data_IF_970743056071
#
_entry.id   IF_970743056071
#
_cell.length_a   1.000
_cell.length_b   1.000
_cell.length_c   1.000
_cell.angle_alpha   90.00
_cell.angle_beta   90.00
_cell.angle_gamma   90.00
#
_symmetry.space_group_name_H-M   'P 1'
#
loop_
_entity.id
_entity.type
_entity.pdbx_description
1 polymer ?
#
# COMPACT_ATOMS: atom_id res chain seq x y z
N UNK A 1 23.18 10.77 -36.48
CA UNK A 1 22.15 9.84 -36.73
C UNK A 1 21.00 10.91 -35.89
N UNK A 2 20.26 11.50 -36.53
CA UNK A 2 19.24 12.73 -36.21
C UNK A 2 18.00 11.79 -35.24
N UNK A 3 17.90 11.63 -34.39
CA UNK A 3 16.77 10.82 -33.68
C UNK A 3 15.03 11.24 -34.54
N UNK A 4 14.17 10.63 -34.84
CA UNK A 4 13.17 11.26 -35.41
C UNK A 4 12.62 12.00 -34.50
N UNK A 5 11.91 12.95 -34.49
CA UNK A 5 10.79 14.24 -33.83
C UNK A 5 9.84 13.04 -33.30
N UNK A 6 9.48 12.35 -33.57
CA UNK A 6 8.15 11.53 -32.89
C UNK A 6 9.13 10.39 -31.83
N UNK A 7 10.06 10.17 -31.77
CA UNK A 7 10.86 9.22 -30.88
C UNK A 7 11.16 10.51 -29.79
N UNK A 8 11.73 12.00 -30.03
CA UNK A 8 12.04 12.83 -29.68
C UNK A 8 11.01 13.76 -28.69
N UNK A 9 9.58 13.19 -29.22
CA UNK A 9 8.18 14.03 -28.40
C UNK A 9 8.37 12.77 -27.12
N UNK A 10 7.92 11.46 -27.70
CA UNK A 10 7.40 10.25 -26.40
C UNK A 10 8.59 9.80 -25.50
N UNK A 11 10.04 10.50 -25.80
CA UNK A 11 10.90 10.51 -24.75
C UNK A 11 10.93 11.84 -23.83
N UNK A 12 10.57 12.91 -23.84
CA UNK A 12 10.11 14.02 -22.98
C UNK A 12 8.96 13.51 -22.54
N UNK A 13 7.79 13.14 -23.11
CA UNK A 13 6.55 12.39 -21.91
C UNK A 13 7.00 11.30 -21.25
N UNK A 14 7.93 10.95 -21.66
CA UNK A 14 8.38 9.54 -20.23
C UNK A 14 8.84 10.12 -19.29
N UNK A 15 9.48 10.91 -19.71
CA UNK A 15 10.39 12.14 -18.26
C UNK A 15 9.70 12.41 -17.98
N UNK A 16 8.46 13.00 -18.42
CA UNK A 16 7.42 14.07 -17.12
C UNK A 16 6.89 13.45 -16.62
N UNK A 17 6.15 11.95 -17.24
CA UNK A 17 4.82 11.55 -16.82
C UNK A 17 6.01 10.46 -15.21
N UNK A 18 7.01 10.01 -15.68
CA UNK A 18 7.93 9.31 -14.29
C UNK A 18 8.15 10.69 -13.01
N UNK A 19 8.17 11.79 -13.82
CA UNK A 19 8.13 12.97 -12.64
C UNK A 19 7.38 13.27 -11.52
N UNK A 20 6.36 12.42 -11.60
CA UNK A 20 5.08 12.84 -11.28
C UNK A 20 4.48 12.27 -9.72
N UNK A 21 4.16 12.96 -8.95
CA UNK A 21 3.86 12.66 -7.70
C UNK A 21 3.13 10.99 -7.61
N UNK A 22 3.52 9.92 -6.78
CA UNK A 22 2.92 9.01 -6.74
C UNK A 22 1.36 8.74 -6.37
N UNK A 23 0.43 10.06 -5.96
CA UNK A 23 -0.66 10.60 -5.53
C UNK A 23 -1.21 11.24 -6.99
N UNK A 24 -0.50 11.41 -8.28
CA UNK A 24 -1.04 12.81 -8.99
C UNK A 24 -2.13 12.34 -9.59
N UNK A 25 -2.59 11.36 -9.60
CA UNK A 25 -4.08 10.51 -9.93
C UNK A 25 -5.22 11.04 -9.01
N UNK A 26 -5.06 11.05 -7.70
CA UNK A 26 -5.69 11.60 -6.86
C UNK A 26 -6.30 13.10 -7.01
N UNK A 27 -5.25 13.89 -6.95
CA UNK A 27 -5.09 14.93 -7.36
C UNK A 27 -5.56 15.60 -8.97
N UNK A 28 -5.39 15.21 -9.89
CA UNK A 28 -5.87 15.52 -11.01
C UNK A 28 -7.64 14.98 -10.94
N UNK A 29 -7.56 14.26 -10.22
CA UNK A 29 -9.36 13.20 -10.38
C UNK A 29 -10.03 14.59 -9.31
N UNK A 30 -9.32 14.92 -8.59
CA UNK A 30 -10.00 15.84 -7.67
C UNK A 30 -9.92 17.53 -8.86
N UNK A 31 -9.11 17.84 -9.22
CA UNK A 31 -9.56 19.14 -9.77
C UNK A 31 -10.04 18.68 -11.00
N UNK A 32 -10.57 17.70 -11.94
CA UNK A 32 -11.67 17.37 -12.73
C UNK A 32 -12.56 17.50 -12.12
N UNK A 33 -13.09 17.26 -11.10
CA UNK A 33 -14.09 17.30 -9.95
C UNK A 33 -14.73 18.63 -9.64
N UNK A 34 -13.67 19.66 -9.35
CA UNK A 34 -13.46 20.93 -8.88
C UNK A 34 -13.85 21.78 -9.95
N UNK A 35 -13.31 21.12 -11.46
CA UNK A 35 -13.81 22.20 -12.74
C UNK A 35 -15.09 21.94 -13.08
N UNK A 36 -15.56 20.32 -13.16
CA UNK A 36 -16.95 20.26 -13.18
C UNK A 36 -18.54 21.34 -12.31
N UNK A 37 -17.64 21.12 -10.86
CA UNK A 37 -18.65 22.19 -10.20
C UNK A 37 -18.54 23.73 -10.70
N UNK A 38 -16.90 24.09 -11.23
CA UNK A 38 -16.84 25.75 -11.16
C UNK A 38 -18.11 26.21 -12.92
N UNK A 39 -18.19 24.97 -13.92
CA UNK A 39 -18.23 24.93 -15.10
C UNK A 39 -19.79 24.69 -14.89
N UNK A 40 -20.39 23.61 -14.05
CA UNK A 40 -21.77 23.17 -13.94
C UNK A 40 -22.55 23.70 -12.89
N UNK A 41 -22.71 24.57 -12.34
CA UNK A 41 -22.96 25.01 -11.00
C UNK A 41 -24.85 24.68 -10.96
N UNK A 42 -24.84 23.86 -9.58
CA UNK A 42 -26.36 23.67 -9.38
C UNK A 42 -26.68 21.81 -10.75
N UNK A 43 -25.56 21.13 -11.50
CA UNK A 43 -26.27 20.22 -12.31
C UNK A 43 -26.38 18.88 -11.18
N UNK A 44 -27.28 18.61 -11.25
CA UNK A 44 -27.05 17.09 -10.32
C UNK A 44 -26.09 15.80 -10.64
N UNK A 45 -25.73 16.05 -11.81
CA UNK A 45 -24.11 15.09 -12.22
C UNK A 45 -22.99 15.69 -12.13
N UNK A 46 -22.91 16.48 -11.80
CA UNK A 46 -21.22 17.61 -10.98
C UNK A 46 -21.98 16.99 -9.79
N UNK A 47 -22.48 17.67 -8.96
CA UNK A 47 -22.80 17.10 -7.22
C UNK A 47 -22.56 15.86 -7.17
N UNK A 48 -23.49 14.65 -8.04
CA UNK A 48 -22.91 13.14 -7.81
C UNK A 48 -21.65 12.43 -8.54
N UNK A 49 -20.81 13.22 -8.95
CA UNK A 49 -19.43 13.11 -9.64
C UNK A 49 -18.50 13.72 -8.35
N UNK A 50 -18.67 14.48 -7.56
CA UNK A 50 -18.20 14.71 -6.36
C UNK A 50 -17.99 14.01 -5.04
N UNK A 51 -19.27 13.78 -5.01
CA UNK A 51 -19.90 12.71 -3.76
C UNK A 51 -18.73 11.17 -4.22
N UNK A 52 -19.68 10.98 -5.32
CA UNK A 52 -19.29 9.30 -5.89
C UNK A 52 -17.21 9.43 -5.46
N UNK A 53 -16.61 10.23 -6.37
CA UNK A 53 -15.00 10.50 -5.76
C UNK A 53 -14.80 10.60 -4.38
N UNK A 54 -15.72 11.04 -3.73
CA UNK A 54 -14.87 11.19 -2.32
C UNK A 54 -15.36 9.58 -1.89
N UNK A 55 -16.38 9.28 -2.02
CA UNK A 55 -17.16 7.94 -1.53
C UNK A 55 -15.72 6.45 -2.08
N UNK A 56 -15.26 6.82 -3.44
CA UNK A 56 -13.94 6.26 -3.65
C UNK A 56 -13.02 6.35 -2.72
N UNK A 57 -12.90 7.24 -2.41
CA UNK A 57 -11.28 7.97 -1.60
C UNK A 57 -11.19 7.01 -0.14
N UNK A 58 -12.86 7.18 0.16
CA UNK A 58 -12.89 7.03 1.72
C UNK A 58 -13.11 4.90 1.67
N UNK A 59 -13.39 4.53 0.44
CA UNK A 59 -13.51 3.50 0.29
C UNK A 59 -11.95 2.89 0.51
N UNK A 60 -11.11 3.68 -0.33
CA UNK A 60 -9.71 3.42 -0.74
C UNK A 60 -8.59 3.75 0.79
N UNK A 61 -9.27 4.60 1.74
CA UNK A 61 -8.47 5.35 2.39
C UNK A 61 -8.78 3.82 3.72
N UNK A 62 -7.69 3.32 3.47
CA UNK A 62 -8.15 1.80 4.61
C UNK A 62 -7.69 1.86 6.14
N UNK A 63 -8.67 1.33 6.94
CA UNK A 63 -8.71 1.56 8.63
C UNK A 63 -7.32 1.28 8.83
N UNK A 64 -6.83 1.94 9.84
CA UNK A 64 -5.47 2.15 10.71
C UNK A 64 -5.31 0.79 11.09
N UNK A 65 -5.53 0.16 11.25
CA UNK A 65 -5.22 -1.68 11.68
C UNK A 65 -4.79 -2.32 10.29
N UNK A 66 -4.60 -2.02 9.23
CA UNK A 66 -4.41 -2.84 8.13
C UNK A 66 -2.72 -2.51 7.87
N UNK A 67 -2.43 -1.52 8.56
CA UNK A 67 -0.71 -1.44 8.72
C UNK A 67 -0.25 -1.76 9.73
N UNK A 68 -0.55 -2.50 10.83
CA UNK A 68 0.04 -2.53 12.30
C UNK A 68 0.60 -4.09 12.52
N UNK A 69 -0.21 -4.64 11.54
CA UNK A 69 0.35 -6.47 11.28
C UNK A 69 1.77 -7.00 11.60
N UNK A 70 2.34 -5.90 10.58
CA UNK A 70 4.02 -6.20 10.80
C UNK A 70 4.55 -5.43 11.59
N UNK A 71 4.36 -4.06 12.40
CA UNK A 71 4.73 -3.41 13.32
C UNK A 71 4.35 -4.38 14.68
N UNK A 72 3.65 -4.91 14.69
CA UNK A 72 2.95 -5.93 15.86
C UNK A 72 3.65 -7.29 15.55
N UNK A 73 4.15 -7.55 14.59
CA UNK A 73 5.30 -8.75 14.48
C UNK A 73 5.87 -8.79 15.01
N UNK A 74 7.18 -7.78 14.42
CA UNK A 74 8.51 -6.91 14.90
C UNK A 74 8.53 -7.00 16.02
N UNK A 75 7.38 -6.11 17.06
CA UNK A 75 7.59 -6.22 18.61
C UNK A 75 7.54 -7.44 19.36
N UNK A 76 6.76 -8.69 18.60
CA UNK A 76 7.02 -9.65 18.82
C UNK A 76 8.26 -10.83 19.09
N UNK A 77 8.98 -10.31 18.00
CA UNK A 77 10.49 -10.62 17.60
C UNK A 77 11.20 -9.92 18.75
N UNK A 78 11.14 -9.05 18.56
CA UNK A 78 12.05 -7.93 19.29
C UNK A 78 11.91 -8.21 20.91
N UNK A 79 10.37 -8.52 21.46
CA UNK A 79 10.54 -9.32 22.84
C UNK A 79 10.93 -10.53 23.01
N UNK A 80 10.70 -11.30 22.03
CA UNK A 80 11.28 -12.84 21.96
C UNK A 80 12.83 -12.53 22.31
N UNK A 81 13.40 -11.58 21.46
CA UNK A 81 15.55 -11.58 21.02
C UNK A 81 15.50 -10.88 22.89
N UNK A 82 14.59 -10.58 23.30
CA UNK A 82 15.34 -9.41 24.57
C UNK A 82 15.23 -10.90 25.57
N UNK A 83 14.46 -11.47 25.90
CA UNK A 83 14.36 -12.46 26.56
C UNK A 83 14.95 -13.56 25.93
N UNK A 84 15.21 -13.76 25.22
CA UNK A 84 16.65 -14.62 24.65
C UNK A 84 17.66 -14.55 25.24
N UNK A 85 18.13 -12.86 24.94
CA UNK A 85 19.46 -12.30 25.98
C UNK A 85 19.10 -12.20 26.93
N UNK A 86 18.14 -12.22 27.67
CA UNK A 86 18.40 -11.87 29.72
C UNK A 86 18.38 -13.78 29.83
N UNK A 87 18.33 -14.67 29.12
CA UNK A 87 18.47 -15.82 29.38
C UNK A 87 20.07 -16.27 29.50
N UNK A 88 20.73 -15.59 28.15
CA UNK A 88 22.35 -16.26 28.53
C UNK A 88 23.21 -14.94 29.45
N UNK A 89 22.37 -14.17 30.06
CA UNK A 89 23.51 -13.84 31.13
C UNK A 89 22.90 -14.47 32.74
N UNK A 90 21.83 -15.26 32.69
CA UNK A 90 21.78 -15.59 33.73
C UNK A 90 21.75 -17.07 33.65
N UNK A 91 22.49 -17.70 34.74
CA UNK A 91 22.58 -19.39 34.91
C UNK A 91 21.84 -19.86 35.83
N UNK A 92 21.25 -20.63 34.98
CA UNK A 92 19.77 -21.39 35.88
C UNK A 92 18.75 -21.00 34.76
N UNK A 93 18.04 -20.52 34.22
CA UNK A 93 17.08 -19.76 33.46
C UNK A 93 17.29 -20.54 32.33
N UNK A 94 16.30 -21.11 31.66
CA UNK A 94 16.35 -21.25 30.37
C UNK A 94 14.81 -21.30 29.85
N UNK A 95 14.57 -20.90 28.76
CA UNK A 95 13.39 -20.95 27.97
C UNK A 95 12.96 -22.36 27.51
N UNK A 96 11.77 -23.28 27.09
CA UNK A 96 11.35 -23.99 26.94
C UNK A 96 10.99 -24.04 25.32
N UNK A 97 11.24 -25.10 24.53
CA UNK A 97 10.89 -25.71 23.47
C UNK A 97 9.19 -24.79 23.17
N UNK A 98 8.88 -25.21 23.60
CA UNK A 98 6.95 -24.78 23.63
C UNK A 98 6.65 -23.09 23.82
N UNK A 99 7.59 -22.37 24.87
CA UNK A 99 7.24 -21.28 24.94
C UNK A 99 8.01 -20.36 23.99
N UNK A 100 9.23 -20.90 23.25
CA UNK A 100 9.79 -20.12 22.33
C UNK A 100 8.78 -20.18 20.93
N UNK A 101 7.94 -21.87 20.94
CA UNK A 101 7.59 -21.52 19.48
C UNK A 101 6.16 -21.01 20.06
N UNK A 102 5.46 -21.14 20.67
CA UNK A 102 4.35 -20.30 20.83
C UNK A 102 4.82 -18.61 20.78
N UNK A 103 5.81 -18.07 21.17
CA UNK A 103 6.16 -16.51 20.38
C UNK A 103 6.28 -16.47 19.10
N UNK A 104 6.96 -17.42 18.74
CA UNK A 104 7.21 -17.21 16.71
C UNK A 104 6.09 -17.30 16.43
N UNK A 105 5.21 -18.24 16.75
CA UNK A 105 3.87 -17.95 16.12
C UNK A 105 2.93 -17.24 16.60
N UNK A 106 3.17 -16.35 17.90
CA UNK A 106 2.08 -15.22 18.12
C UNK A 106 3.16 -13.91 16.70
N UNK A 107 4.44 -14.20 16.84
CA UNK A 107 4.93 -13.52 15.44
C UNK A 107 4.16 -13.37 14.19
N UNK A 108 4.07 -14.81 14.05
CA UNK A 108 3.69 -14.90 12.37
C UNK A 108 2.21 -14.72 12.14
N UNK A 109 1.23 -14.88 13.35
CA UNK A 109 -0.06 -14.55 13.26
C UNK A 109 -0.28 -13.26 13.20
N UNK A 110 0.73 -12.33 13.79
CA UNK A 110 0.63 -10.81 13.95
C UNK A 110 0.95 -10.62 12.34
N UNK A 111 2.34 -11.04 11.73
CA UNK A 111 2.56 -11.06 10.50
C UNK A 111 1.32 -11.25 9.47
N UNK A 112 0.64 -12.20 9.43
CA UNK A 112 -0.68 -12.86 8.94
C UNK A 112 -2.06 -11.77 8.95
N UNK A 113 -2.03 -11.03 9.97
CA UNK A 113 -3.08 -10.09 10.14
C UNK A 113 -3.11 -8.83 8.68
N UNK A 114 -1.94 -8.39 8.49
CA UNK A 114 -2.12 -7.93 7.21
C UNK A 114 -0.64 -7.93 6.69
N UNK A 115 -0.94 -8.97 5.26
CA UNK A 115 -0.08 -9.17 4.77
C UNK A 115 0.93 -7.54 3.49
N UNK A 116 1.99 -7.48 3.84
CA UNK A 116 2.47 -6.26 3.03
C UNK A 116 2.62 -6.29 1.82
N UNK A 117 2.12 -4.94 1.08
CA UNK A 117 1.86 -5.35 -0.97
C UNK A 117 3.08 -5.61 -1.56
N UNK A 118 4.42 -5.76 -0.90
CA UNK A 118 5.81 -6.10 -1.41
C UNK A 118 5.50 -7.97 -0.89
N UNK A 119 5.03 -8.44 -0.35
CA UNK A 119 5.06 -10.07 0.12
C UNK A 119 3.83 -10.55 -1.30
N UNK A 120 3.08 -9.68 -1.33
CA UNK A 120 1.71 -10.00 -2.69
C UNK A 120 2.40 -9.90 -3.31
N UNK A 121 3.05 -8.84 -3.74
CA UNK A 121 4.02 -8.61 -5.16
C UNK A 121 4.95 -9.82 -5.60
N UNK A 122 5.65 -10.16 -4.57
CA UNK A 122 6.34 -11.52 -4.85
C UNK A 122 5.87 -12.93 -5.06
N UNK A 123 4.41 -12.87 -4.29
CA UNK A 123 3.50 -14.09 -4.49
C UNK A 123 2.78 -14.03 -5.75
N UNK A 124 2.65 -12.98 -6.31
CA UNK A 124 2.35 -12.92 -8.37
C UNK A 124 3.65 -13.45 -8.71
N UNK A 125 4.58 -12.88 -8.57
CA UNK A 125 6.00 -12.64 -9.34
C UNK A 125 6.29 -14.27 -9.59
N UNK A 126 6.24 -15.45 -8.51
CA UNK A 126 6.14 -16.45 -8.48
C UNK A 126 5.85 -17.33 -9.37
N UNK A 127 4.58 -16.98 -10.01
CA UNK A 127 3.93 -17.43 -11.36
C UNK A 127 4.14 -16.41 -12.62
N UNK A 128 5.20 -17.13 -12.99
CA UNK A 128 6.10 -16.30 -14.28
C UNK A 128 5.50 -15.84 -15.61
N UNK A 129 4.19 -16.79 -15.50
CA UNK A 129 3.37 -16.18 -16.95
C UNK A 129 2.55 -15.30 -16.00
N UNK A 130 2.34 -13.97 -16.90
CA UNK A 130 1.19 -12.77 -16.33
C UNK A 130 -0.32 -13.38 -17.02
N UNK A 131 -0.53 -14.22 -17.57
CA UNK A 131 -1.61 -15.01 -17.58
C UNK A 131 -2.23 -15.79 -16.75
N UNK A 132 -1.24 -16.72 -15.93
CA UNK A 132 -1.97 -16.99 -15.12
C UNK A 132 -1.97 -16.73 -13.24
N UNK A 133 -1.93 -15.08 -13.50
CA UNK A 133 -2.65 -15.07 -12.21
C UNK A 133 -3.74 -14.59 -12.41
N UNK A 134 -4.20 -14.98 -11.63
CA UNK A 134 -5.70 -15.07 -10.85
C UNK A 134 -6.20 -13.61 -10.79
N UNK A 135 -7.15 -13.16 -11.53
CA UNK A 135 -7.73 -12.18 -11.72
C UNK A 135 -7.84 -11.07 -10.39
N UNK A 136 -8.94 -12.50 -9.07
CA UNK A 136 -9.12 -11.87 -8.21
C UNK A 136 -7.81 -11.44 -7.46
N UNK A 137 -6.87 -12.00 -7.60
CA UNK A 137 -5.36 -11.79 -6.75
C UNK A 137 -4.74 -10.61 -7.41
N UNK A 138 -4.63 -10.13 -8.53
CA UNK A 138 -4.26 -9.19 -9.05
C UNK A 138 -5.28 -7.67 -8.75
N UNK A 139 -6.62 -7.84 -8.66
CA UNK A 139 -7.45 -7.08 -7.91
C UNK A 139 -7.21 -7.06 -6.76
N UNK A 140 -7.16 -7.51 -5.65
CA UNK A 140 -6.64 -7.16 -4.61
C UNK A 140 -4.94 -6.86 -4.50
N UNK A 141 -4.27 -7.03 -5.07
CA UNK A 141 -2.94 -6.30 -5.01
C UNK A 141 -3.04 -4.78 -5.47
N UNK A 142 -4.10 -4.59 -6.88
CA UNK A 142 -4.11 -3.37 -6.83
C UNK A 142 -5.35 -2.32 -6.41
N UNK A 143 -5.90 -2.84 -5.49
CA UNK A 143 -6.70 -2.35 -4.27
C UNK A 143 -5.48 -2.01 -3.22
N UNK A 144 -4.92 -2.81 -2.40
CA UNK A 144 -3.80 -2.56 -1.61
C UNK A 144 -2.87 -1.41 -1.74
N UNK A 145 -2.58 -1.51 -3.24
CA UNK A 145 -2.04 -0.47 -3.72
C UNK A 145 -2.57 0.84 -3.76
N UNK A 146 -3.44 0.88 -4.07
CA UNK A 146 -4.57 2.46 -4.39
C UNK A 146 -4.78 2.73 -3.26
N UNK A 147 -5.51 1.78 -1.90
CA UNK A 147 -4.66 2.29 -0.49
C UNK A 147 -3.63 3.07 0.38
N UNK A 148 -2.47 2.37 -0.15
CA UNK A 148 -1.08 2.74 0.25
C UNK A 148 -1.55 4.56 -0.35
N UNK A 149 -1.35 4.44 -1.63
CA UNK A 149 -1.33 5.57 -2.46
C UNK A 149 -2.05 7.09 -1.80
N UNK A 150 -3.17 6.14 -1.49
CA UNK A 150 -4.58 7.03 -0.76
C UNK A 150 -4.39 7.31 0.48
N UNK A 151 -3.52 6.32 0.85
CA UNK A 151 -3.08 7.36 2.88
C UNK A 151 -1.76 7.76 2.72
N UNK A 152 -0.68 7.39 1.48
CA UNK A 152 0.18 8.57 1.35
C UNK A 152 -0.11 9.65 1.18
N UNK A 153 -1.15 9.81 0.35
CA UNK A 153 -1.51 11.09 0.03
C UNK A 153 -2.17 12.31 1.16
N UNK A 154 -3.00 11.16 1.61
CA UNK A 154 -3.83 12.13 2.88
C UNK A 154 -3.07 12.32 4.38
N UNK A 155 -0.97 11.79 4.12
CA UNK A 155 -0.39 11.98 5.21
C UNK A 155 0.42 13.39 4.21
N UNK A 156 0.47 13.70 3.49
CA UNK A 156 1.42 14.73 2.81
C UNK A 156 0.87 15.68 2.19
N UNK A 157 -0.40 15.62 1.86
CA UNK A 157 -1.73 16.81 1.50
C UNK A 157 -1.86 17.59 2.82
N UNK A 158 -1.92 17.02 4.24
CA UNK A 158 -2.10 18.12 5.74
C UNK A 158 -1.21 19.26 5.19
N UNK A 159 -1.10 20.14 4.62
CA UNK A 159 -0.87 21.53 4.94
C UNK A 159 -2.06 22.82 5.08
#
# INVERSE_FOLDING_TARGET
MTVPACVAVVSVWHGELSALPPDWNLRAGQDLINQAHALWPGLSGAEQLGTQWQQKLALNGTPDDSLAGWHQGMLKLQSLSEQLNALDGQKGKYMTVSELKSQVFAAIQAFNKSVPVEEQLRQISERQEPGMIPQAQKLQVEQHLQQLITRYSALTNRE
#
